data_IF_036866062359
#
_entry.id   IF_036866062359
#
_cell.length_a   1.000
_cell.length_b   1.000
_cell.length_c   1.000
_cell.angle_alpha   90.00
_cell.angle_beta   90.00
_cell.angle_gamma   90.00
#
_symmetry.space_group_name_H-M   'P 1'
#
loop_
_entity.id
_entity.type
_entity.pdbx_description
1 polymer ?
#
# COMPACT_ATOMS: atom_id res chain seq x y z
N UNK A 1 -21.13 -19.42 23.13
CA UNK A 1 -21.62 -18.19 21.95
C UNK A 1 -20.56 -17.67 21.69
N UNK A 2 -19.07 -18.25 20.74
CA UNK A 2 -17.98 -17.62 20.54
C UNK A 2 -18.05 -17.43 18.77
N UNK A 3 -18.95 -17.24 18.28
CA UNK A 3 -18.70 -17.33 16.71
C UNK A 3 -19.11 -16.00 15.82
N UNK A 4 -19.42 -14.97 16.86
CA UNK A 4 -20.14 -13.56 16.25
C UNK A 4 -18.67 -12.95 16.15
N UNK A 5 -17.86 -12.82 16.00
CA UNK A 5 -16.55 -11.93 16.75
C UNK A 5 -15.82 -12.09 14.90
N UNK A 6 -15.74 -12.72 14.55
CA UNK A 6 -14.70 -13.48 13.32
C UNK A 6 -15.36 -13.28 12.16
N UNK A 7 -16.56 -13.61 12.21
CA UNK A 7 -17.49 -13.05 11.06
C UNK A 7 -17.81 -11.46 10.67
N UNK A 8 -17.80 -10.73 11.51
CA UNK A 8 -18.12 -9.39 12.07
C UNK A 8 -16.64 -8.61 11.28
N UNK A 9 -15.41 -9.74 12.32
CA UNK A 9 -14.80 -9.04 10.98
C UNK A 9 -14.15 -9.21 9.69
N UNK A 10 -14.61 -10.15 9.33
CA UNK A 10 -14.51 -10.74 7.36
C UNK A 10 -15.72 -9.73 7.19
N UNK A 11 -16.86 -9.40 7.53
CA UNK A 11 -17.60 -8.69 6.74
C UNK A 11 -16.87 -7.01 6.93
N UNK A 12 -16.35 -6.80 7.95
CA UNK A 12 -16.13 -5.23 7.90
C UNK A 12 -14.48 -4.90 6.98
N UNK A 13 -13.77 -6.37 6.70
CA UNK A 13 -12.83 -5.85 5.13
C UNK A 13 -13.40 -5.85 4.37
N UNK A 14 -14.52 -6.38 3.87
CA UNK A 14 -14.52 -6.16 3.17
C UNK A 14 -15.18 -4.51 2.03
N UNK A 15 -15.84 -3.78 3.74
CA UNK A 15 -15.97 -2.93 3.56
C UNK A 15 -14.70 -1.54 3.87
N UNK A 16 -13.38 -2.37 4.39
CA UNK A 16 -12.82 -1.49 4.31
C UNK A 16 -11.75 -1.72 2.82
N UNK A 17 -11.53 -2.61 1.82
CA UNK A 17 -11.01 -2.54 0.72
C UNK A 17 -12.12 -1.57 0.15
N UNK A 18 -13.36 -1.22 0.37
CA UNK A 18 -14.36 -0.64 -0.23
C UNK A 18 -13.89 0.81 -0.02
N UNK A 19 -13.60 1.39 1.45
CA UNK A 19 -13.07 2.51 1.65
C UNK A 19 -11.69 3.13 1.22
N UNK A 20 -10.91 2.08 1.13
CA UNK A 20 -9.82 2.44 0.23
C UNK A 20 -10.27 2.67 -1.13
N UNK A 21 -10.95 1.71 -2.05
CA UNK A 21 -11.95 2.29 -2.99
C UNK A 21 -12.84 3.82 -3.01
N UNK A 22 -13.53 4.35 -1.85
CA UNK A 22 -14.27 5.35 -1.79
C UNK A 22 -13.54 6.45 -1.85
N UNK A 23 -12.10 6.81 -1.14
CA UNK A 23 -11.38 7.97 -1.37
C UNK A 23 -11.08 8.38 -2.89
N UNK A 24 -11.15 7.25 -3.67
CA UNK A 24 -10.27 7.12 -5.21
C UNK A 24 -12.03 7.41 -6.13
N UNK A 25 -12.91 7.92 -5.91
CA UNK A 25 -13.48 8.49 -6.90
C UNK A 25 -14.28 7.23 -7.56
N UNK A 26 -16.31 6.71 -6.91
CA UNK A 26 -17.20 6.55 -7.89
C UNK A 26 -17.13 5.33 -8.39
N UNK A 27 -16.07 4.49 -7.88
CA UNK A 27 -16.27 2.89 -8.34
C UNK A 27 -17.04 1.79 -7.53
N UNK A 28 -17.87 0.56 -8.34
CA UNK A 28 -18.35 -0.18 -7.64
C UNK A 28 -17.96 -1.50 -7.29
N UNK A 29 -18.26 -2.37 -6.08
CA UNK A 29 -17.98 -2.87 -5.21
C UNK A 29 -16.79 -4.07 -6.41
N UNK A 30 -17.14 -4.30 -7.10
CA UNK A 30 -16.56 -5.17 -8.31
C UNK A 30 -15.30 -4.58 -8.38
N UNK A 31 -14.83 -3.19 -9.02
CA UNK A 31 -13.53 -2.64 -9.31
C UNK A 31 -12.33 -2.81 -8.27
N UNK A 32 -13.22 -3.03 -6.79
CA UNK A 32 -12.09 -3.12 -5.73
C UNK A 32 -11.59 -4.76 -5.47
N UNK A 33 -12.51 -5.33 -5.99
CA UNK A 33 -12.08 -6.62 -6.18
C UNK A 33 -11.09 -6.98 -7.34
N UNK A 34 -11.14 -6.33 -7.89
CA UNK A 34 -9.87 -6.16 -9.05
C UNK A 34 -8.43 -5.85 -8.78
N UNK A 35 -8.69 -5.05 -7.54
CA UNK A 35 -7.81 -4.28 -7.35
C UNK A 35 -6.66 -4.83 -6.30
N UNK A 36 -7.11 -5.63 -5.89
CA UNK A 36 -6.41 -6.45 -4.60
C UNK A 36 -6.64 -8.15 -4.92
N UNK A 37 -5.80 -8.73 -4.53
CA UNK A 37 -5.59 -10.27 -4.10
C UNK A 37 -5.31 -10.53 -2.55
N UNK A 38 -6.51 -11.07 -1.61
CA UNK A 38 -5.83 -11.53 -0.42
C UNK A 38 -5.01 -12.75 -0.61
N UNK A 39 -3.55 -12.27 -0.01
CA UNK A 39 -2.38 -12.96 0.35
C UNK A 39 -2.32 -13.42 1.84
N UNK A 40 -2.93 -12.99 2.37
CA UNK A 40 -2.73 -13.93 3.93
C UNK A 40 -4.26 -12.96 4.27
N UNK A 41 -4.79 -14.12 5.18
CA UNK A 41 -5.80 -14.17 5.88
C UNK A 41 -6.30 -15.11 7.24
N UNK A 42 -6.26 -14.32 8.33
CA UNK A 42 -5.86 -15.15 9.47
C UNK A 42 -7.46 -15.91 9.74
N UNK A 43 -7.37 -17.37 10.81
CA UNK A 43 -8.51 -18.02 10.57
C UNK A 43 -9.12 -17.83 11.54
N UNK A 44 -8.34 -17.27 13.13
CA UNK A 44 -8.09 -17.11 14.22
C UNK A 44 -7.31 -15.71 14.63
N UNK A 45 -7.52 -14.86 15.76
CA UNK A 45 -6.76 -14.29 16.15
C UNK A 45 -5.36 -14.88 17.05
N UNK A 46 -4.23 -14.08 16.50
CA UNK A 46 -2.63 -14.37 16.79
C UNK A 46 -2.31 -13.68 18.42
N UNK A 47 -1.48 -14.89 19.24
CA UNK A 47 -1.12 -14.09 20.41
C UNK A 47 0.25 -13.95 20.56
N UNK A 48 0.79 -12.33 20.41
CA UNK A 48 2.23 -12.21 19.97
C UNK A 48 2.66 -11.93 21.36
N UNK A 49 3.91 -12.12 22.28
CA UNK A 49 4.34 -11.56 23.08
C UNK A 49 5.57 -10.77 22.87
N UNK A 50 5.57 -9.30 24.05
CA UNK A 50 6.09 -8.18 23.91
C UNK A 50 7.95 -8.73 23.42
N UNK A 51 8.06 -7.73 22.49
CA UNK A 51 9.48 -8.16 22.32
C UNK A 51 10.25 -8.80 21.03
N UNK A 52 9.35 -9.91 21.17
CA UNK A 52 9.44 -10.88 20.52
C UNK A 52 8.99 -10.65 18.77
N UNK A 53 9.42 -10.61 18.07
CA UNK A 53 9.19 -11.14 16.47
C UNK A 53 8.28 -11.90 15.97
N UNK A 54 7.36 -11.78 15.45
CA UNK A 54 6.43 -12.85 14.63
C UNK A 54 6.90 -12.38 13.29
N UNK A 55 6.94 -13.51 12.75
CA UNK A 55 7.15 -13.22 10.93
C UNK A 55 6.14 -13.87 10.27
N UNK A 56 5.38 -13.87 9.35
CA UNK A 56 4.47 -14.11 8.33
C UNK A 56 5.44 -14.36 7.35
N UNK A 57 5.13 -15.31 6.57
CA UNK A 57 5.86 -15.53 5.26
C UNK A 57 4.71 -15.50 4.15
N UNK A 58 5.07 -14.77 2.98
CA UNK A 58 3.38 -14.14 1.99
C UNK A 58 4.14 -13.93 0.45
N UNK A 59 3.36 -14.54 -0.39
CA UNK A 59 4.02 -14.46 -1.85
C UNK A 59 3.69 -13.12 -2.84
N UNK A 60 4.49 -12.23 -3.18
CA UNK A 60 3.79 -11.40 -4.46
C UNK A 60 4.00 -12.29 -5.82
N UNK A 61 2.82 -12.19 -6.63
CA UNK A 61 2.94 -13.19 -7.96
C UNK A 61 2.94 -11.81 -8.60
N UNK A 62 2.51 -10.43 -8.51
CA UNK A 62 3.16 -9.21 -9.32
C UNK A 62 3.44 -8.08 -8.54
N UNK A 63 4.54 -7.63 -9.68
CA UNK A 63 5.45 -6.45 -8.66
C UNK A 63 4.51 -5.06 -8.49
N UNK A 64 3.46 -5.22 -8.02
CA UNK A 64 2.60 -3.65 -7.06
C UNK A 64 3.23 -3.25 -5.95
N UNK A 65 3.38 -4.21 -5.39
CA UNK A 65 3.47 -4.55 -3.55
C UNK A 65 2.46 -4.51 -2.78
N UNK A 66 2.04 -4.47 -1.73
CA UNK A 66 1.00 -5.18 -0.60
C UNK A 66 -0.03 -3.94 0.21
N UNK A 67 -0.63 -4.38 0.32
CA UNK A 67 -1.12 -3.59 2.00
C UNK A 67 -1.32 -4.68 2.81
N UNK A 68 -0.65 -4.57 4.04
CA UNK A 68 -0.79 -5.05 5.49
C UNK A 68 -2.22 -4.42 6.62
N UNK A 69 -2.86 -5.16 6.96
CA UNK A 69 -3.56 -4.38 7.52
C UNK A 69 -3.41 -5.08 9.05
N UNK A 70 -3.05 -4.70 10.21
CA UNK A 70 -2.76 -5.13 11.50
C UNK A 70 -4.08 -5.03 12.76
N UNK A 71 -4.90 -5.72 12.93
CA UNK A 71 -6.19 -5.66 13.74
C UNK A 71 -5.91 -5.85 15.37
N UNK A 72 -5.88 -5.01 16.35
CA UNK A 72 -6.10 -5.33 17.60
C UNK A 72 -6.70 -4.75 18.56
N UNK A 73 -6.88 -4.99 19.27
CA UNK A 73 -8.10 -4.42 20.81
C UNK A 73 -7.66 -3.08 21.01
N UNK A 74 -6.43 -2.31 21.22
CA UNK A 74 -6.33 -0.91 21.36
C UNK A 74 -4.45 -0.80 20.16
N UNK A 75 -4.58 0.25 20.33
CA UNK A 75 -3.42 0.68 19.48
C UNK A 75 -2.21 0.35 20.45
N UNK A 76 -1.03 0.29 19.57
CA UNK A 76 0.43 -0.49 20.11
C UNK A 76 1.07 0.21 19.76
N UNK A 77 2.44 0.22 20.10
CA UNK A 77 3.77 0.52 19.79
C UNK A 77 4.21 -0.92 19.22
N UNK A 78 4.66 -0.66 17.71
CA UNK A 78 4.86 -1.77 17.01
C UNK A 78 6.21 -1.33 16.56
N UNK A 79 7.39 -2.05 15.58
CA UNK A 79 8.26 -2.20 14.80
C UNK A 79 7.78 -3.15 13.81
N UNK A 80 7.99 -2.52 12.39
CA UNK A 80 7.58 -3.24 11.29
C UNK A 80 8.72 -3.93 10.43
N UNK A 81 9.11 -4.87 9.92
CA UNK A 81 10.24 -5.29 9.42
C UNK A 81 9.68 -6.15 8.21
N UNK A 82 9.82 -5.76 6.60
CA UNK A 82 10.06 -6.66 5.75
C UNK A 82 11.16 -7.38 5.30
N UNK A 83 11.23 -9.06 5.21
CA UNK A 83 12.50 -9.43 5.02
C UNK A 83 12.44 -10.71 3.58
N UNK A 84 13.48 -10.50 3.12
CA UNK A 84 13.49 -11.06 1.33
C UNK A 84 13.27 -12.58 1.83
N UNK A 85 13.28 -13.70 0.78
CA UNK A 85 13.07 -14.90 0.88
C UNK A 85 14.17 -15.77 1.80
N UNK A 86 15.27 -15.25 1.93
CA UNK A 86 16.71 -15.57 2.35
C UNK A 86 16.44 -14.60 3.98
N UNK A 87 15.63 -13.96 4.48
CA UNK A 87 15.95 -13.66 5.54
C UNK A 87 16.33 -11.57 6.15
N UNK A 88 17.48 -11.76 4.78
CA UNK A 88 17.78 -10.21 4.95
C UNK A 88 16.38 -9.37 4.68
N UNK A 89 16.93 -8.04 5.28
CA UNK A 89 15.69 -6.74 5.87
C UNK A 89 16.02 -6.64 3.98
N UNK A 90 14.69 -6.29 3.57
CA UNK A 90 14.43 -5.94 2.37
C UNK A 90 15.02 -4.64 2.35
N UNK A 91 15.58 -4.34 1.27
CA UNK A 91 16.61 -2.70 1.09
C UNK A 91 15.47 -1.80 0.60
N UNK A 92 14.24 -1.42 1.57
CA UNK A 92 13.32 0.28 0.96
C UNK A 92 13.68 0.80 2.42
N UNK A 93 13.10 2.23 1.63
CA UNK A 93 13.93 3.51 1.89
C UNK A 93 13.13 3.67 3.92
N UNK A 94 11.96 2.90 4.26
CA UNK A 94 11.66 2.85 5.53
C UNK A 94 11.72 1.50 5.99
N UNK A 95 12.67 0.89 6.19
CA UNK A 95 12.52 -0.92 6.36
C UNK A 95 14.08 -1.01 7.19
N UNK A 96 13.57 -1.37 8.54
CA UNK A 96 12.41 -1.11 9.50
C UNK A 96 11.92 -0.11 10.04
N UNK A 97 10.33 0.34 10.28
CA UNK A 97 10.04 1.13 10.71
C UNK A 97 9.07 1.37 12.01
N UNK A 98 8.77 2.41 13.03
CA UNK A 98 8.16 2.05 13.90
C UNK A 98 6.97 2.67 13.90
N UNK A 99 5.98 2.39 14.28
CA UNK A 99 4.62 2.67 14.50
C UNK A 99 4.24 2.89 15.77
N UNK A 100 3.84 4.28 16.53
CA UNK A 100 3.39 4.67 17.58
C UNK A 100 1.71 4.10 17.61
N UNK A 101 1.66 3.55 19.28
CA UNK A 101 0.41 3.55 19.72
C UNK A 101 -0.25 5.26 20.06
N UNK A 102 0.10 6.35 19.87
CA UNK A 102 -0.26 7.66 19.35
C UNK A 102 -0.69 7.78 18.18
N UNK A 103 0.22 7.33 17.27
CA UNK A 103 -0.22 7.44 16.03
C UNK A 103 -2.05 7.71 15.14
N UNK A 104 -1.63 8.71 14.74
CA UNK A 104 -3.19 9.20 13.88
C UNK A 104 -3.64 8.30 12.98
N UNK A 105 -2.00 7.71 12.57
CA UNK A 105 -2.80 5.99 11.53
C UNK A 105 -3.32 5.18 12.13
N UNK A 106 -3.71 4.83 13.60
CA UNK A 106 -4.24 3.76 14.21
C UNK A 106 -6.13 4.61 13.47
N UNK A 107 -6.74 3.60 13.43
CA UNK A 107 -8.56 4.06 12.82
C UNK A 107 -8.77 3.09 14.08
N UNK A 108 -10.32 3.28 14.43
CA UNK A 108 -10.99 2.34 15.36
C UNK A 108 -12.34 2.63 14.48
N UNK A 109 -12.89 1.30 15.04
CA UNK A 109 -14.07 0.80 14.14
C UNK A 109 -14.91 -0.62 14.79
N UNK A 110 -15.82 -0.53 15.16
CA UNK A 110 -16.53 -1.52 15.79
C UNK A 110 -16.21 -2.41 17.00
N UNK A 111 -15.37 -1.86 17.90
CA UNK A 111 -14.65 -2.09 18.89
C UNK A 111 -13.41 -2.48 18.70
N UNK A 112 -12.48 -2.49 17.46
CA UNK A 112 -11.45 -2.76 17.23
C UNK A 112 -10.59 -1.70 16.34
N UNK A 113 -9.01 -1.91 17.09
CA UNK A 113 -8.18 -0.55 16.36
C UNK A 113 -7.64 -1.65 15.08
N UNK A 114 -7.33 -0.99 13.80
CA UNK A 114 -6.61 -1.39 13.09
C UNK A 114 -5.26 -0.20 12.30
N UNK A 115 -4.45 -0.76 12.01
CA UNK A 115 -3.41 0.04 11.61
C UNK A 115 -3.23 -0.52 9.85
N UNK A 116 -3.06 0.24 8.83
CA UNK A 116 -2.64 0.03 7.46
C UNK A 116 -1.30 0.83 6.96
N UNK A 117 -1.18 -0.29 6.52
CA UNK A 117 0.37 -0.63 6.06
C UNK A 117 0.58 -0.48 4.52
N UNK A 118 0.33 0.34 3.60
CA UNK A 118 0.45 0.46 2.30
C UNK A 118 2.30 0.46 1.62
N UNK A 119 2.45 -0.82 1.32
CA UNK A 119 3.95 -0.71 0.90
C UNK A 119 4.30 -1.06 -0.67
N UNK A 120 3.82 -0.18 -1.59
CA UNK A 120 4.01 0.01 -3.37
C UNK A 120 4.97 -0.60 -3.85
N UNK A 121 5.25 -0.86 -4.94
CA UNK A 121 6.55 -1.03 -5.89
C UNK A 121 7.22 -2.49 -5.29
N UNK A 122 7.01 -2.92 -4.83
CA UNK A 122 7.10 -4.78 -4.39
C UNK A 122 7.81 -5.61 -5.35
N UNK A 123 8.73 -6.27 -5.69
CA UNK A 123 8.83 -6.99 -6.78
C UNK A 123 7.94 -8.18 -6.41
N UNK A 124 7.51 -8.67 -7.63
CA UNK A 124 7.13 -10.30 -7.58
C UNK A 124 8.41 -10.98 -6.50
N UNK A 125 7.77 -12.39 -5.61
CA UNK A 125 8.82 -12.45 -4.47
C UNK A 125 8.01 -13.65 -3.47
N UNK A 126 8.73 -13.89 -2.83
CA UNK A 126 8.74 -14.34 -2.01
C UNK A 126 9.05 -13.67 -0.12
N UNK A 127 8.74 -13.59 0.74
CA UNK A 127 8.96 -12.37 1.72
C UNK A 127 8.48 -12.85 2.74
N UNK A 128 8.91 -12.27 4.22
CA UNK A 128 8.31 -12.62 5.35
C UNK A 128 7.96 -11.01 5.60
N UNK A 129 6.85 -11.01 6.72
CA UNK A 129 6.70 -9.35 7.18
C UNK A 129 6.49 -9.94 8.42
N UNK A 130 7.63 -8.96 9.40
CA UNK A 130 7.69 -9.09 10.62
C UNK A 130 7.26 -8.11 11.56
N UNK A 131 6.68 -8.34 12.60
CA UNK A 131 5.89 -7.55 13.52
C UNK A 131 6.48 -7.95 14.41
N UNK A 132 6.95 -6.72 15.49
CA UNK A 132 7.47 -7.28 17.12
C UNK A 132 6.82 -5.84 18.15
N UNK A 133 5.77 -6.37 18.67
CA UNK A 133 5.04 -5.41 19.50
C UNK A 133 5.46 -4.84 20.76
N UNK A 134 5.61 -3.94 21.14
CA UNK A 134 6.40 -3.40 22.78
C UNK A 134 5.23 -3.61 24.05
N UNK A 135 4.27 -4.37 23.77
CA UNK A 135 3.59 -5.58 24.70
C UNK A 135 2.97 -6.79 23.91
N UNK A 136 2.54 -7.44 24.88
CA UNK A 136 1.87 -9.00 24.52
C UNK A 136 0.30 -8.32 24.07
N UNK A 137 -0.03 -8.88 22.80
CA UNK A 137 -1.60 -8.33 22.56
C UNK A 137 -1.98 -9.72 21.51
N UNK A 138 -2.80 -9.14 21.27
CA UNK A 138 -4.02 -10.23 20.40
C UNK A 138 -3.43 -9.28 19.06
N UNK A 139 -3.79 -9.98 17.86
CA UNK A 139 -3.60 -9.62 16.69
C UNK A 139 -4.41 -10.10 15.58
N UNK A 140 -4.81 -9.55 14.47
CA UNK A 140 -4.92 -10.12 13.62
C UNK A 140 -4.03 -9.67 12.34
N UNK A 141 -3.51 -10.33 10.98
CA UNK A 141 -2.74 -10.06 9.92
C UNK A 141 -3.17 -10.48 8.79
N UNK A 142 -3.79 -9.33 8.44
CA UNK A 142 -4.58 -9.47 6.66
C UNK A 142 -3.62 -8.53 6.08
N UNK A 143 -2.94 -9.38 4.60
CA UNK A 143 -2.11 -8.80 3.58
C UNK A 143 -3.11 -9.02 2.45
N UNK A 144 -3.08 -7.82 1.29
CA UNK A 144 -3.48 -8.29 0.01
C UNK A 144 -2.56 -7.64 -0.94
N UNK A 145 -2.28 -8.43 -1.88
CA UNK A 145 -1.61 -7.76 -3.14
C UNK A 145 -2.08 -7.04 -4.30
N UNK A 146 -1.79 -5.82 -4.82
CA UNK A 146 -2.14 -5.18 -5.29
C UNK A 146 -1.98 -5.82 -6.67
N UNK A 147 -3.15 -5.64 -7.37
CA UNK A 147 -3.18 -6.14 -8.79
C UNK A 147 -2.82 -5.58 -9.80
N UNK A 148 -2.74 -4.14 -9.40
CA UNK A 148 -2.65 -3.27 -10.67
C UNK A 148 -3.26 -2.16 -10.51
N UNK A 149 -3.40 -0.75 -11.25
CA UNK A 149 -4.16 0.36 -10.71
C UNK A 149 -3.58 1.42 -10.60
N UNK A 150 -2.40 1.92 -11.35
CA UNK A 150 -1.26 2.39 -11.45
C UNK A 150 -1.89 4.12 -11.03
N UNK A 151 -1.47 5.09 -9.72
CA UNK A 151 -2.08 5.65 -10.09
C UNK A 151 -1.03 6.71 -10.23
N UNK A 152 -1.28 7.71 -11.05
CA UNK A 152 -0.02 8.62 -10.95
C UNK A 152 -0.50 9.88 -10.36
N UNK A 153 0.29 10.58 -9.43
CA UNK A 153 0.43 10.91 -8.02
C UNK A 153 -0.21 13.03 -9.04
N UNK A 154 -1.09 13.97 -8.42
CA UNK A 154 -1.26 14.83 -9.27
C UNK A 154 -1.41 15.07 -10.40
N UNK A 155 -2.95 13.90 -11.00
CA UNK A 155 -3.57 14.31 -12.26
C UNK A 155 -3.84 15.50 -12.90
N UNK A 156 -4.14 16.11 -12.07
CA UNK A 156 -4.21 17.79 -12.53
C UNK A 156 -3.30 18.33 -12.35
N UNK A 157 -2.09 18.22 -12.76
CA UNK A 157 -1.21 19.05 -12.39
C UNK A 157 -1.33 20.36 -12.82
N UNK A 158 -0.56 21.42 -12.16
CA UNK A 158 -0.15 22.71 -12.61
C UNK A 158 1.01 23.00 -12.56
N UNK A 159 2.20 23.23 -13.79
CA UNK A 159 3.44 23.51 -13.94
C UNK A 159 3.46 24.81 -14.61
N UNK A 160 4.35 26.07 -13.92
CA UNK A 160 4.47 26.97 -14.25
C UNK A 160 5.49 26.93 -15.62
N UNK A 161 5.76 27.49 -16.61
CA UNK A 161 7.13 27.73 -17.39
C UNK A 161 8.47 28.09 -16.69
N UNK A 162 9.40 26.85 -16.97
CA UNK A 162 10.44 27.23 -16.65
C UNK A 162 10.28 26.42 -15.41
N UNK A 163 9.38 25.91 -14.31
CA UNK A 163 9.90 25.31 -13.04
C UNK A 163 9.45 23.96 -13.34
N UNK A 164 9.67 23.22 -12.10
CA UNK A 164 9.27 21.45 -12.48
C UNK A 164 8.45 21.06 -11.63
N UNK A 165 7.81 20.47 -11.87
CA UNK A 165 7.25 19.30 -10.23
C UNK A 165 7.48 18.14 -10.79
N UNK A 166 7.36 17.03 -9.82
CA UNK A 166 7.61 15.88 -9.35
C UNK A 166 6.42 14.89 -9.73
N UNK A 167 6.40 14.09 -10.89
CA UNK A 167 5.17 12.79 -10.74
C UNK A 167 5.49 11.30 -10.11
N UNK A 168 4.78 11.11 -9.71
CA UNK A 168 5.20 9.26 -8.96
C UNK A 168 4.09 8.64 -9.21
N UNK A 169 4.16 7.55 -9.48
CA UNK A 169 2.83 6.30 -9.80
C UNK A 169 3.40 5.35 -8.84
N UNK A 170 1.83 5.16 -7.87
CA UNK A 170 1.93 4.08 -6.52
C UNK A 170 1.02 3.00 -7.77
N UNK A 171 1.39 1.46 -7.15
CA UNK A 171 0.24 0.41 -7.71
C UNK A 171 1.09 0.32 -8.65
N UNK A 172 2.26 0.30 -9.46
CA UNK A 172 2.86 0.16 -10.47
C UNK A 172 4.53 0.48 -10.63
N UNK A 173 5.35 -0.42 -10.97
CA UNK A 173 6.86 0.33 -11.70
C UNK A 173 7.09 0.70 -13.05
N UNK A 174 7.15 1.78 -13.21
CA UNK A 174 7.47 2.37 -14.26
C UNK A 174 8.59 2.63 -15.23
N UNK A 175 8.24 2.05 -16.67
CA UNK A 175 8.95 1.48 -17.61
C UNK A 175 9.81 2.87 -17.80
N UNK A 176 8.74 4.28 -18.33
CA UNK A 176 9.39 5.06 -19.11
C UNK A 176 7.95 6.09 -18.53
N UNK A 177 8.54 7.78 -18.77
CA UNK A 177 7.57 8.50 -18.81
C UNK A 177 7.47 9.39 -20.32
N UNK A 178 6.70 9.82 -20.63
CA UNK A 178 6.05 10.23 -22.01
C UNK A 178 5.18 11.39 -21.69
N UNK A 179 5.45 12.78 -22.72
CA UNK A 179 4.83 14.03 -22.91
C UNK A 179 3.92 13.70 -24.54
N UNK A 180 2.67 13.79 -24.55
CA UNK A 180 1.95 13.89 -25.25
C UNK A 180 2.33 14.54 -26.60
N UNK A 181 2.60 16.35 -26.16
CA UNK A 181 3.69 17.12 -26.35
C UNK A 181 4.50 18.18 -25.45
N UNK A 182 5.60 17.61 -25.94
CA UNK A 182 7.35 17.95 -25.34
C UNK A 182 7.41 19.81 -25.20
N UNK A 183 6.50 20.02 -26.79
CA UNK A 183 7.05 21.70 -26.44
C UNK A 183 6.22 22.79 -25.35
N UNK A 184 4.68 22.20 -25.17
CA UNK A 184 4.04 22.27 -23.82
C UNK A 184 5.20 22.21 -22.42
N UNK A 185 5.26 20.56 -22.45
CA UNK A 185 5.94 20.53 -21.24
C UNK A 185 6.71 18.83 -21.99
N UNK A 186 7.92 18.76 -20.89
CA UNK A 186 9.00 18.04 -21.08
C UNK A 186 8.83 16.93 -19.82
N UNK A 187 9.08 15.96 -19.66
CA UNK A 187 9.32 15.15 -18.15
C UNK A 187 10.52 14.20 -18.63
N UNK A 188 11.18 14.02 -17.54
CA UNK A 188 12.63 12.84 -17.67
C UNK A 188 12.35 11.89 -16.95
N UNK A 189 13.37 10.83 -17.68
CA UNK A 189 12.92 9.61 -16.58
C UNK A 189 12.35 8.99 -15.23
N UNK A 190 12.44 10.13 -14.34
CA UNK A 190 12.05 10.17 -12.70
C UNK A 190 11.25 10.55 -12.69
N UNK A 191 10.45 11.10 -13.90
CA UNK A 191 8.66 11.59 -13.74
C UNK A 191 8.71 12.95 -13.30
N UNK A 192 10.05 14.27 -13.39
CA UNK A 192 10.35 15.67 -13.15
C UNK A 192 9.35 15.90 -14.73
N UNK A 193 8.65 16.40 -14.77
CA UNK A 193 8.02 17.14 -15.51
C UNK A 193 8.33 18.93 -15.68
N UNK A 194 8.43 19.43 -16.52
CA UNK A 194 9.39 20.96 -17.11
C UNK A 194 8.74 21.56 -17.68
N UNK A 195 7.81 22.91 -17.08
CA UNK A 195 6.75 23.42 -18.27
C UNK A 195 7.58 24.09 -19.07
N UNK A 196 7.17 24.15 -20.06
CA UNK A 196 8.11 24.49 -21.67
C UNK A 196 7.34 25.65 -22.10
N UNK A 197 6.03 25.76 -22.42
CA UNK A 197 5.10 26.75 -22.75
C UNK A 197 3.54 26.62 -22.57
N UNK A 198 2.99 27.58 -22.36
CA UNK A 198 1.55 27.78 -21.75
C UNK A 198 1.08 26.97 -23.34
N UNK A 199 0.18 26.18 -22.25
CA UNK A 199 -0.94 25.29 -22.70
C UNK A 199 -1.30 23.99 -22.08
N UNK A 200 -2.01 22.96 -22.68
CA UNK A 200 -2.64 21.80 -22.08
C UNK A 200 -1.92 20.82 -22.60
N UNK A 201 -1.21 19.70 -22.50
CA UNK A 201 -0.97 18.50 -22.39
C UNK A 201 -1.01 17.23 -21.51
N UNK A 202 -1.22 16.27 -22.25
CA UNK A 202 -0.35 14.64 -21.28
C UNK A 202 0.78 14.30 -20.78
N UNK A 203 0.61 14.29 -19.71
CA UNK A 203 2.01 13.27 -19.45
C UNK A 203 1.40 12.40 -18.69
N UNK A 204 2.33 10.41 -19.46
CA UNK A 204 1.86 9.37 -18.81
C UNK A 204 2.62 8.69 -18.84
N UNK A 205 2.59 7.85 -17.55
CA UNK A 205 3.99 6.80 -17.00
C UNK A 205 3.21 5.61 -18.12
N UNK A 206 4.34 4.98 -18.78
CA UNK A 206 3.98 3.67 -19.52
C UNK A 206 4.75 2.72 -17.71
N UNK A 207 4.19 1.81 -17.63
CA UNK A 207 4.50 0.76 -16.67
C UNK A 207 5.18 -0.96 -17.33
N UNK A 208 5.67 -1.40 -16.85
CA UNK A 208 6.45 -2.73 -16.95
C UNK A 208 4.99 -4.07 -17.41
N UNK A 209 4.33 -3.70 -17.25
CA UNK A 209 2.82 -4.72 -16.86
C UNK A 209 2.06 -3.96 -18.93
N UNK A 210 2.48 -2.40 -19.21
CA UNK A 210 2.17 -1.96 -20.60
C UNK A 210 0.78 -1.62 -20.22
N UNK A 211 0.12 -1.36 -18.73
CA UNK A 211 -0.31 -0.23 -18.66
C UNK A 211 -0.06 1.43 -19.07
N UNK A 212 -0.69 2.79 -19.56
CA UNK A 212 -0.61 3.97 -19.85
C UNK A 212 -0.94 4.90 -18.68
#
# INVERSE_FOLDING_TARGET
MKTNGTRRIVTFMLALVLVFTTVCVGTTEVEAAEKFTTIVAPTQTEQATAGTEVKTPFSLTKSYGFVAQIVTEAPVDMTITVYDSVGNKAQWADNPYQVSSSSTSWEYEEGVYYFVDPVPNVDAGDYYYGITFSQSTKYLLYMYQYNGGAKISNANAVVTKGYTKKLSVTGAKVKAWKSKDSKIAKVDKNGKVTGVKAGKTTVYAVTEDGEN
#
